data_IF_104096912463
#
_entry.id   IF_104096912463
#
_cell.length_a   1.000
_cell.length_b   1.000
_cell.length_c   1.000
_cell.angle_alpha   90.00
_cell.angle_beta   90.00
_cell.angle_gamma   90.00
#
_symmetry.space_group_name_H-M   'P 1'
#
loop_
_entity.id
_entity.type
_entity.pdbx_description
1 polymer ?
#
# COMPACT_ATOMS: atom_id res chain seq x y z
N UNK A 1 20.61 9.18 -9.49
CA UNK A 1 21.05 9.99 -10.39
C UNK A 1 19.95 11.26 -10.49
N UNK A 2 20.73 12.34 -10.20
CA UNK A 2 19.95 13.44 -10.47
C UNK A 2 19.91 13.80 -11.99
N UNK A 3 18.39 14.16 -12.43
CA UNK A 3 18.69 14.74 -13.48
C UNK A 3 18.54 16.34 -13.77
N UNK A 4 19.56 16.96 -14.27
CA UNK A 4 19.83 18.64 -14.35
C UNK A 4 18.60 19.13 -15.91
N UNK A 5 18.03 19.66 -15.46
CA UNK A 5 17.60 20.33 -16.48
C UNK A 5 18.12 20.97 -17.58
N UNK A 6 19.05 21.60 -17.03
CA UNK A 6 20.14 22.11 -17.88
C UNK A 6 20.77 21.59 -19.01
N UNK A 7 20.63 20.12 -18.47
CA UNK A 7 21.84 19.02 -19.46
C UNK A 7 20.67 18.17 -20.56
N UNK A 8 19.33 18.96 -21.15
CA UNK A 8 17.99 19.09 -21.57
C UNK A 8 18.11 19.87 -22.38
N UNK A 9 18.57 20.99 -22.17
CA UNK A 9 18.10 22.25 -23.12
C UNK A 9 17.81 22.08 -24.54
N UNK A 10 16.36 22.14 -24.98
CA UNK A 10 16.31 22.45 -26.60
C UNK A 10 16.31 20.97 -26.76
N UNK A 11 16.44 20.00 -25.96
CA UNK A 11 16.18 18.31 -26.26
C UNK A 11 15.02 18.03 -26.78
N UNK A 12 15.00 16.96 -27.26
CA UNK A 12 13.36 15.79 -27.78
C UNK A 12 13.90 14.64 -26.96
N UNK A 13 13.03 14.50 -25.60
CA UNK A 13 13.32 13.63 -24.26
C UNK A 13 12.13 12.92 -24.29
N UNK A 14 12.53 11.79 -24.69
CA UNK A 14 11.68 10.38 -24.06
C UNK A 14 11.74 10.13 -23.08
N UNK A 15 10.56 9.73 -22.34
CA UNK A 15 11.02 9.17 -20.66
C UNK A 15 9.90 7.93 -20.76
N UNK A 16 10.75 6.86 -20.40
CA UNK A 16 9.68 5.10 -20.62
C UNK A 16 9.35 4.63 -18.94
N UNK A 17 7.70 4.93 -18.98
CA UNK A 17 7.19 4.64 -17.97
C UNK A 17 6.51 5.60 -17.68
N UNK A 18 5.48 5.37 -17.18
CA UNK A 18 4.14 6.30 -16.51
C UNK A 18 3.75 6.02 -15.25
N UNK A 19 4.63 6.11 -14.22
CA UNK A 19 4.61 6.13 -12.66
C UNK A 19 5.08 7.21 -12.16
N UNK A 20 5.10 7.74 -10.91
CA UNK A 20 5.46 9.12 -10.23
C UNK A 20 6.53 9.34 -11.04
N UNK A 21 7.89 9.00 -10.81
CA UNK A 21 9.21 8.87 -11.08
C UNK A 21 8.79 9.64 -12.61
N UNK A 22 8.37 8.63 -13.41
CA UNK A 22 8.44 9.48 -14.93
C UNK A 22 7.86 10.62 -14.99
N UNK A 23 6.60 10.81 -14.31
CA UNK A 23 6.26 12.08 -14.49
C UNK A 23 6.76 13.37 -13.21
N UNK A 24 7.45 12.79 -12.83
CA UNK A 24 8.51 13.76 -11.74
C UNK A 24 9.87 14.12 -12.45
N UNK A 25 10.10 13.11 -13.62
CA UNK A 25 11.13 13.68 -13.96
C UNK A 25 10.80 14.67 -15.35
N UNK A 26 9.76 14.28 -15.84
CA UNK A 26 9.08 15.07 -16.84
C UNK A 26 8.71 16.59 -16.52
N UNK A 27 7.73 16.58 -15.61
CA UNK A 27 7.99 17.83 -14.41
C UNK A 27 8.77 18.83 -14.58
N UNK A 28 9.78 18.05 -13.85
CA UNK A 28 11.84 18.85 -13.86
C UNK A 28 12.10 19.18 -15.27
N UNK A 29 11.54 18.92 -16.42
CA UNK A 29 12.22 18.76 -17.84
C UNK A 29 11.56 19.92 -18.68
N UNK A 30 10.33 20.56 -18.14
CA UNK A 30 9.27 20.88 -19.16
C UNK A 30 9.82 22.32 -19.27
N UNK A 31 10.56 22.96 -18.55
CA UNK A 31 11.12 24.03 -18.64
C UNK A 31 12.43 24.38 -19.53
N UNK A 32 13.11 23.39 -19.94
CA UNK A 32 14.32 23.59 -20.79
C UNK A 32 14.16 22.73 -22.01
N UNK A 33 13.99 21.43 -22.19
CA UNK A 33 13.42 20.84 -22.86
C UNK A 33 12.56 21.20 -23.87
N UNK A 34 12.67 20.95 -25.32
CA UNK A 34 12.18 20.94 -26.56
C UNK A 34 10.85 20.31 -26.74
N UNK A 35 10.86 19.05 -26.30
CA UNK A 35 9.81 18.25 -26.16
C UNK A 35 10.32 17.54 -25.61
N UNK A 36 9.02 17.30 -24.66
CA UNK A 36 8.85 15.53 -23.53
C UNK A 36 7.85 14.77 -23.70
N UNK A 37 8.14 13.24 -24.26
CA UNK A 37 7.09 12.36 -24.23
C UNK A 37 7.39 11.47 -23.15
N UNK A 38 6.16 11.11 -22.81
CA UNK A 38 5.97 10.00 -21.33
C UNK A 38 5.58 9.06 -22.12
N UNK A 39 5.80 7.66 -22.23
CA UNK A 39 5.80 6.67 -23.16
C UNK A 39 5.49 5.50 -22.27
N UNK A 40 4.64 4.69 -22.37
CA UNK A 40 4.57 3.12 -22.14
C UNK A 40 3.23 2.29 -22.57
N UNK A 41 3.46 1.16 -22.48
CA UNK A 41 1.94 0.92 -22.85
C UNK A 41 1.08 0.41 -22.29
N UNK A 42 0.96 0.85 -20.69
CA UNK A 42 0.08 1.08 -20.07
C UNK A 42 -0.85 2.33 -19.69
N UNK A 43 -2.54 2.24 -19.77
CA UNK A 43 -2.53 3.74 -19.27
C UNK A 43 -1.91 4.65 -18.26
N UNK A 44 -2.03 5.84 -18.02
CA UNK A 44 -2.00 6.39 -16.35
C UNK A 44 -2.92 6.01 -15.82
N UNK A 45 -2.98 5.42 -14.14
CA UNK A 45 -3.64 5.28 -13.23
C UNK A 45 -3.14 6.62 -12.00
N UNK A 46 -3.99 6.87 -12.07
CA UNK A 46 -4.32 8.13 -11.14
C UNK A 46 -4.72 8.05 -9.81
N UNK A 47 -4.08 8.30 -8.68
CA UNK A 47 -3.75 7.31 -7.52
C UNK A 47 -4.97 7.32 -6.62
N UNK A 48 -5.46 8.76 -6.83
CA UNK A 48 -6.88 8.98 -6.32
C UNK A 48 -8.06 8.15 -6.95
N UNK A 49 -7.89 7.97 -8.00
CA UNK A 49 -9.06 6.69 -8.62
C UNK A 49 -8.74 5.16 -8.76
N UNK A 50 -7.58 4.96 -8.00
CA UNK A 50 -7.57 3.70 -7.45
C UNK A 50 -7.04 3.60 -6.11
N UNK A 51 -7.16 4.28 -5.31
CA UNK A 51 -6.70 4.37 -4.19
C UNK A 51 -5.47 3.64 -3.90
N UNK A 52 -4.73 3.94 -4.71
CA UNK A 52 -3.10 3.32 -4.58
C UNK A 52 -2.22 4.69 -4.89
N UNK A 53 -1.70 5.09 -3.59
CA UNK A 53 -0.84 5.97 -4.12
C UNK A 53 0.86 5.63 -4.63
N UNK A 54 1.31 4.48 -5.04
CA UNK A 54 1.72 3.91 -5.69
C UNK A 54 1.94 4.60 -7.34
N UNK A 55 0.26 4.92 -7.44
CA UNK A 55 0.24 5.41 -8.97
C UNK A 55 0.32 6.75 -9.38
N UNK A 56 -0.11 7.35 -9.81
CA UNK A 56 0.11 8.77 -10.40
C UNK A 56 -0.43 9.98 -9.28
N UNK A 57 0.22 10.31 -8.41
CA UNK A 57 -0.69 11.33 -7.59
C UNK A 57 -0.48 12.77 -7.83
N UNK A 58 -2.03 13.10 -7.69
CA UNK A 58 -2.43 14.59 -8.14
C UNK A 58 -1.27 15.63 -8.29
N UNK A 59 -0.29 15.75 -7.44
CA UNK A 59 0.95 16.45 -7.00
C UNK A 59 1.57 15.96 -8.24
N UNK A 60 2.01 14.91 -8.43
CA UNK A 60 2.63 14.83 -9.74
C UNK A 60 2.15 14.95 -11.14
N UNK A 61 1.07 15.65 -11.50
CA UNK A 61 -0.23 15.23 -12.82
C UNK A 61 -0.31 16.44 -13.59
N UNK A 62 1.23 17.55 -13.00
CA UNK A 62 0.86 19.12 -14.29
C UNK A 62 1.34 18.74 -15.52
N UNK A 63 2.20 17.67 -16.13
CA UNK A 63 2.15 17.16 -17.33
C UNK A 63 0.64 16.75 -17.98
N UNK A 64 -0.26 16.10 -17.45
CA UNK A 64 -1.59 16.42 -18.21
C UNK A 64 -2.22 17.27 -18.47
N UNK A 65 -2.38 18.29 -17.64
CA UNK A 65 -2.83 19.92 -18.19
C UNK A 65 -1.99 20.04 -19.39
N UNK A 66 -0.35 20.20 -19.63
CA UNK A 66 -0.08 20.79 -20.94
C UNK A 66 -0.35 19.53 -21.99
N UNK A 67 -0.75 18.63 -21.89
CA UNK A 67 -0.98 17.53 -22.42
C UNK A 67 -2.69 17.88 -23.38
N UNK A 68 -3.45 17.83 -22.62
CA UNK A 68 -4.44 18.60 -22.78
C UNK A 68 -4.72 19.70 -23.40
N UNK A 69 -3.81 20.86 -23.32
CA UNK A 69 -3.89 22.04 -23.46
C UNK A 69 -3.48 22.12 -24.97
N UNK A 70 -2.48 20.75 -25.81
CA UNK A 70 -1.92 20.12 -27.25
C UNK A 70 -0.58 21.05 -27.05
N UNK A 71 -0.13 20.87 -26.24
CA UNK A 71 1.48 21.67 -25.93
C UNK A 71 2.43 20.72 -26.98
N UNK A 72 3.59 20.93 -27.20
CA UNK A 72 4.38 20.05 -27.90
C UNK A 72 4.84 18.83 -27.19
N UNK A 73 4.91 18.69 -25.84
CA UNK A 73 4.73 17.55 -24.55
C UNK A 73 3.75 16.94 -24.84
N UNK A 74 3.74 15.52 -25.08
CA UNK A 74 2.89 14.03 -24.98
C UNK A 74 2.86 12.87 -24.30
N UNK A 75 1.95 12.71 -23.94
CA UNK A 75 1.89 10.96 -22.95
C UNK A 75 1.43 10.12 -24.67
N UNK A 76 3.03 9.19 -24.50
CA UNK A 76 2.27 8.05 -25.93
C UNK A 76 1.92 6.79 -25.20
N UNK A 77 0.47 6.58 -25.38
CA UNK A 77 0.17 4.96 -25.21
C UNK A 77 0.43 4.15 -26.02
N UNK A 78 1.36 2.81 -26.03
CA UNK A 78 2.28 2.21 -26.70
C UNK A 78 3.53 0.78 -26.45
N UNK A 79 3.92 0.37 -26.35
CA UNK A 79 4.59 -0.90 -26.46
C UNK A 79 6.17 0.27 -27.34
N UNK A 80 7.12 0.41 -26.72
CA UNK A 80 8.40 0.60 -27.19
C UNK A 80 8.93 -0.49 -28.49
N UNK A 81 9.01 -0.98 -29.19
CA UNK A 81 9.72 -2.33 -30.42
C UNK A 81 11.00 -2.40 -30.22
N UNK A 82 11.86 -1.12 -30.99
CA UNK A 82 13.11 -1.13 -30.75
C UNK A 82 13.70 0.53 -30.22
N UNK A 83 14.44 0.22 -29.68
CA UNK A 83 15.35 2.01 -29.38
C UNK A 83 17.09 1.55 -30.29
N UNK A 84 17.16 2.37 -31.15
CA UNK A 84 18.48 2.20 -31.50
C UNK A 84 19.28 3.12 -31.73
N UNK A 85 20.35 3.32 -31.64
CA UNK A 85 20.80 4.56 -31.20
C UNK A 85 22.25 4.46 -32.15
N UNK A 86 22.26 5.88 -32.99
CA UNK A 86 22.73 6.59 -33.76
C UNK A 86 23.92 7.75 -33.82
N UNK A 87 24.34 8.42 -34.77
CA UNK A 87 25.14 9.63 -34.56
C UNK A 87 24.29 10.85 -34.40
N UNK A 88 22.80 10.95 -35.32
CA UNK A 88 21.73 11.73 -34.88
C UNK A 88 21.00 11.50 -33.85
N UNK A 89 21.35 10.15 -32.94
CA UNK A 89 20.69 10.39 -31.31
C UNK A 89 19.91 8.99 -31.59
N UNK A 90 18.73 8.95 -30.42
CA UNK A 90 17.99 7.86 -30.44
C UNK A 90 16.53 7.24 -31.39
N UNK A 91 16.80 6.43 -32.06
CA UNK A 91 15.32 6.30 -33.01
C UNK A 91 14.33 5.35 -32.54
N UNK A 92 13.21 5.34 -31.82
CA UNK A 92 12.39 4.52 -31.00
C UNK A 92 11.44 4.26 -31.98
N UNK A 93 11.53 2.80 -32.18
CA UNK A 93 9.62 2.56 -32.58
C UNK A 93 8.93 2.23 -31.86
N UNK A 94 7.71 2.62 -32.07
CA UNK A 94 6.80 2.92 -30.96
C UNK A 94 5.34 2.58 -32.06
N UNK A 95 5.00 1.41 -31.03
CA UNK A 95 3.69 1.04 -31.62
C UNK A 95 2.62 1.37 -30.64
N UNK A 96 1.68 2.15 -31.61
CA UNK A 96 0.64 2.88 -30.38
C UNK A 96 -0.73 1.36 -30.33
N UNK A 97 -1.00 1.85 -28.87
CA UNK A 97 -2.32 0.93 -28.33
C UNK A 97 -3.82 1.65 -29.22
N UNK A 98 -4.35 1.36 -29.16
CA UNK A 98 -5.46 1.70 -29.57
C UNK A 98 -5.55 2.75 -31.17
N UNK A 99 -4.72 2.55 -31.46
CA UNK A 99 -4.40 3.35 -33.05
C UNK A 99 -4.22 1.81 -34.13
N UNK A 100 -4.95 0.99 -34.53
CA UNK A 100 -4.81 -0.47 -34.58
C UNK A 100 -3.09 -0.63 -34.71
N UNK A 101 -2.23 -0.55 -33.80
CA UNK A 101 -1.48 -0.36 -33.56
C UNK A 101 0.07 0.00 -34.29
N UNK A 102 -0.22 1.48 -35.33
CA UNK A 102 0.33 1.92 -35.74
C UNK A 102 1.56 1.94 -35.34
N UNK A 103 2.87 1.81 -35.88
CA UNK A 103 3.97 1.84 -35.88
C UNK A 103 5.04 3.23 -36.42
N UNK A 104 5.61 3.64 -35.21
CA UNK A 104 6.22 4.70 -35.70
C UNK A 104 7.72 4.83 -35.34
N UNK A 105 8.34 5.20 -35.80
CA UNK A 105 9.71 5.68 -35.63
C UNK A 105 9.76 7.09 -35.46
N UNK A 106 10.58 7.74 -34.66
CA UNK A 106 10.45 8.51 -33.83
C UNK A 106 11.84 8.86 -32.83
N UNK A 107 12.25 10.02 -33.65
CA UNK A 107 14.10 10.38 -33.01
C UNK A 107 14.46 11.60 -32.00
N UNK A 108 15.10 10.95 -30.73
CA UNK A 108 14.80 11.71 -29.45
C UNK A 108 16.28 11.93 -29.52
N UNK A 109 17.02 12.85 -28.47
CA UNK A 109 18.11 13.27 -28.58
C UNK A 109 18.41 12.97 -27.02
N UNK A 110 17.13 12.13 -26.04
CA UNK A 110 17.59 11.42 -24.88
C UNK A 110 16.67 10.51 -24.99
N UNK A 111 16.90 9.12 -24.08
CA UNK A 111 16.04 8.42 -23.38
C UNK A 111 16.35 8.06 -21.91
N UNK A 112 15.42 8.38 -21.10
CA UNK A 112 15.04 7.90 -19.74
C UNK A 112 14.40 6.89 -19.57
N UNK A 113 14.85 5.83 -18.95
CA UNK A 113 14.35 5.05 -18.20
C UNK A 113 13.57 4.80 -16.77
N UNK A 114 12.58 5.04 -17.05
CA UNK A 114 11.45 5.46 -15.58
C UNK A 114 10.98 3.61 -15.33
N UNK A 115 11.39 2.65 -15.58
CA UNK A 115 10.62 1.61 -15.52
C UNK A 115 10.72 0.61 -14.32
N UNK A 116 10.52 1.45 -13.46
CA UNK A 116 10.32 1.16 -12.00
C UNK A 116 11.56 0.41 -11.24
N UNK A 117 11.10 -0.61 -10.14
CA UNK A 117 12.96 -0.85 -9.31
C UNK A 117 12.44 -2.95 -9.60
N UNK A 118 13.47 -3.36 -9.57
CA UNK A 118 13.60 -4.69 -9.22
C UNK A 118 14.56 -4.90 -8.35
N UNK A 119 14.60 -6.00 -6.89
CA UNK A 119 15.20 -6.70 -5.97
C UNK A 119 17.16 -6.93 -7.11
N UNK A 120 17.64 -6.34 -6.72
CA UNK A 120 18.73 -6.96 -7.04
C UNK A 120 19.61 -8.30 -6.39
N UNK A 121 19.34 -9.36 -6.70
CA UNK A 121 19.79 -11.07 -6.14
C UNK A 121 21.08 -10.92 -6.12
N UNK A 122 21.93 -10.53 -6.96
CA UNK A 122 22.97 -10.59 -7.42
C UNK A 122 24.38 -10.35 -6.09
N UNK A 123 23.56 -9.60 -5.32
CA UNK A 123 24.47 -9.58 -4.26
C UNK A 123 24.42 -10.20 -3.40
N UNK A 124 23.85 -11.66 -3.43
CA UNK A 124 23.81 -12.60 -2.64
C UNK A 124 24.49 -14.02 -3.46
N UNK A 125 25.89 -14.76 -2.89
CA UNK A 125 25.78 -15.95 -3.15
C UNK A 125 24.50 -16.49 -3.82
N UNK A 126 24.83 -18.36 -4.02
CA UNK A 126 23.86 -19.13 -5.14
C UNK A 126 23.18 -20.08 -3.78
N UNK A 127 24.10 -20.05 -2.69
CA UNK A 127 23.53 -20.70 -1.52
C UNK A 127 22.75 -19.73 -0.38
N UNK A 128 22.88 -18.59 -0.66
CA UNK A 128 22.22 -17.46 0.54
C UNK A 128 20.90 -16.50 -0.37
N UNK A 129 20.60 -17.00 -1.81
CA UNK A 129 20.30 -15.90 -2.71
C UNK A 129 18.52 -15.84 -2.06
N UNK A 130 18.33 -15.41 -1.96
CA UNK A 130 16.43 -15.25 -1.14
C UNK A 130 15.81 -15.42 -2.79
N UNK A 131 14.61 -16.05 -2.77
CA UNK A 131 13.51 -16.68 -3.83
C UNK A 131 13.10 -15.25 -4.07
N UNK A 132 12.27 -14.80 -5.27
CA UNK A 132 11.81 -13.78 -5.70
C UNK A 132 10.24 -14.21 -6.31
N UNK A 133 9.80 -12.64 -6.02
CA UNK A 133 8.26 -13.15 -6.33
C UNK A 133 7.31 -11.91 -7.30
N UNK A 134 6.63 -11.99 -6.86
CA UNK A 134 5.98 -10.47 -8.43
C UNK A 134 6.61 -10.33 -9.50
N UNK A 135 7.30 -11.32 -10.27
CA UNK A 135 7.92 -11.01 -12.05
C UNK A 135 9.30 -10.35 -11.03
N UNK A 136 10.11 -11.40 -10.63
CA UNK A 136 11.34 -10.93 -9.85
C UNK A 136 11.86 -9.48 -9.04
N UNK A 137 10.70 -8.83 -8.83
CA UNK A 137 10.60 -7.22 -7.99
C UNK A 137 11.05 -7.41 -6.18
N UNK A 138 10.85 -8.88 -5.69
CA UNK A 138 10.58 -8.63 -4.19
C UNK A 138 11.06 -9.72 -3.97
N UNK A 139 11.79 -10.25 -2.74
CA UNK A 139 12.17 -11.24 -2.25
C UNK A 139 10.97 -11.43 -1.13
N UNK A 140 10.52 -13.31 -1.39
CA UNK A 140 9.50 -13.45 -1.13
C UNK A 140 9.67 -13.81 0.44
N UNK A 141 8.77 -13.56 0.97
CA UNK A 141 8.66 -13.04 2.84
C UNK A 141 8.17 -13.98 3.54
N UNK A 142 8.08 -14.54 4.39
CA UNK A 142 7.24 -15.22 5.66
C UNK A 142 6.63 -14.04 6.17
N UNK A 143 5.44 -14.57 7.21
CA UNK A 143 5.10 -13.17 8.01
C UNK A 143 5.37 -12.09 8.73
N UNK A 144 6.77 -13.09 9.02
CA UNK A 144 7.59 -12.37 10.13
C UNK A 144 8.93 -11.74 9.14
N UNK A 145 8.66 -11.34 7.86
CA UNK A 145 9.67 -10.51 6.89
C UNK A 145 11.25 -11.77 6.94
N UNK A 146 10.85 -12.83 6.98
CA UNK A 146 12.07 -13.62 7.30
C UNK A 146 12.14 -13.98 5.79
N UNK A 147 13.10 -14.25 4.69
CA UNK A 147 12.96 -15.09 3.46
C UNK A 147 12.47 -16.42 3.50
N UNK A 148 11.78 -16.55 2.70
CA UNK A 148 11.11 -18.16 2.40
C UNK A 148 12.02 -19.29 2.16
N UNK A 149 13.32 -19.64 1.92
CA UNK A 149 14.07 -20.02 1.44
C UNK A 149 15.49 -20.14 2.45
N UNK A 150 15.64 -18.60 2.85
CA UNK A 150 16.94 -18.70 3.37
C UNK A 150 16.97 -18.06 4.77
N UNK A 151 17.03 -19.46 6.25
CA UNK A 151 17.02 -19.25 7.41
C UNK A 151 17.54 -17.73 8.12
N UNK A 152 17.44 -17.20 9.14
CA UNK A 152 17.65 -15.96 9.54
C UNK A 152 17.95 -14.70 8.62
N UNK A 153 17.95 -14.32 6.96
CA UNK A 153 17.43 -13.33 6.65
C UNK A 153 16.25 -12.61 6.61
N UNK A 154 16.46 -11.25 7.41
CA UNK A 154 15.33 -10.44 7.19
C UNK A 154 15.03 -9.75 6.80
N UNK A 155 13.97 -9.18 6.21
CA UNK A 155 13.83 -7.88 5.43
C UNK A 155 13.07 -6.86 5.88
N UNK A 156 13.83 -5.54 5.71
CA UNK A 156 12.87 -4.01 6.38
C UNK A 156 13.08 -3.12 5.10
N UNK A 157 12.24 -2.03 5.79
CA UNK A 157 11.98 -1.01 4.45
C UNK A 157 11.04 -1.31 3.62
N UNK A 158 10.96 -0.48 2.34
CA UNK A 158 10.14 -0.72 1.18
C UNK A 158 10.27 -2.08 0.75
N UNK A 159 11.07 -2.71 0.80
CA UNK A 159 11.08 -4.25 -0.14
C UNK A 159 9.97 -4.88 1.17
N UNK A 160 9.42 -4.81 2.04
CA UNK A 160 8.00 -5.17 2.95
C UNK A 160 6.89 -5.06 2.01
N UNK A 161 7.16 -3.99 1.39
CA UNK A 161 5.61 -3.97 0.34
C UNK A 161 5.38 -5.23 -0.21
N UNK A 162 6.21 -6.41 -0.60
CA UNK A 162 5.33 -7.51 -1.38
C UNK A 162 4.57 -8.25 -0.57
N UNK A 163 4.37 -8.25 1.04
CA UNK A 163 3.04 -8.63 1.94
C UNK A 163 1.66 -8.07 1.97
N UNK A 164 1.33 -6.36 1.35
CA UNK A 164 1.18 -5.94 1.00
C UNK A 164 0.91 -4.84 -0.16
N UNK A 165 1.42 -5.70 -1.23
CA UNK A 165 1.71 -4.94 -2.69
C UNK A 165 0.10 -4.87 -2.80
N UNK A 166 0.55 -3.53 -3.17
CA UNK A 166 -1.09 -2.57 -3.62
C UNK A 166 -2.05 -2.35 -2.83
N UNK A 167 -2.05 -3.07 -1.42
CA UNK A 167 -2.68 -2.70 -0.44
C UNK A 167 -3.11 -1.77 0.61
N UNK A 168 -1.70 -1.57 1.67
CA UNK A 168 -1.95 -0.87 2.41
C UNK A 168 -0.05 -0.38 1.79
N UNK A 169 0.24 0.34 2.52
CA UNK A 169 1.53 1.64 2.58
C UNK A 169 3.09 0.97 3.01
N UNK A 170 3.24 0.03 3.55
CA UNK A 170 4.42 -0.97 3.39
C UNK A 170 5.88 -0.35 2.60
N UNK A 171 5.36 0.13 0.99
CA UNK A 171 6.07 0.63 0.09
C UNK A 171 6.62 2.15 0.66
N UNK A 172 6.17 3.00 1.32
CA UNK A 172 6.55 4.30 1.77
C UNK A 172 7.16 4.45 3.39
N UNK A 173 7.97 5.19 3.61
CA UNK A 173 8.10 5.66 4.93
C UNK A 173 7.20 5.20 6.11
N UNK A 174 6.25 5.91 5.84
CA UNK A 174 5.17 6.36 6.66
C UNK A 174 3.92 5.31 7.18
N UNK A 175 4.37 4.13 6.30
CA UNK A 175 3.75 2.43 6.50
C UNK A 175 4.63 1.69 7.02
N UNK A 176 6.28 1.38 6.22
CA UNK A 176 7.06 0.29 6.64
C UNK A 176 7.98 0.83 8.05
N UNK A 177 7.57 2.13 8.38
CA UNK A 177 8.41 2.23 9.36
C UNK A 177 7.87 1.61 10.81
N UNK A 178 6.42 1.29 10.91
CA UNK A 178 5.42 0.21 11.50
C UNK A 178 5.56 -1.09 11.09
N UNK A 179 5.89 -1.59 10.66
CA UNK A 179 6.27 -2.66 9.92
C UNK A 179 7.85 -3.06 10.64
N UNK A 180 8.61 -2.36 10.24
CA UNK A 180 10.00 -1.99 10.70
C UNK A 180 10.07 -2.57 12.63
N UNK A 181 9.06 -1.92 13.21
CA UNK A 181 8.91 -1.80 14.79
C UNK A 181 7.85 -2.97 14.99
N UNK A 182 7.20 -3.91 14.31
CA UNK A 182 6.98 -4.97 14.69
C UNK A 182 7.52 -6.15 14.11
N UNK A 183 8.69 -5.87 12.91
CA UNK A 183 10.08 -6.63 12.89
C UNK A 183 10.80 -7.47 14.00
N UNK A 184 11.10 -5.78 14.80
CA UNK A 184 12.14 -5.41 16.43
C UNK A 184 11.39 -6.34 16.76
N UNK A 185 10.21 -6.45 16.94
CA UNK A 185 8.99 -7.52 18.56
C UNK A 185 9.32 -8.64 17.94
N UNK A 186 9.85 -9.72 16.61
CA UNK A 186 9.31 -10.62 16.07
C UNK A 186 10.66 -11.20 16.16
N UNK A 187 12.19 -10.10 15.87
CA UNK A 187 13.12 -10.80 16.18
C UNK A 187 13.55 -10.94 18.20
N UNK A 188 12.89 -9.66 18.82
CA UNK A 188 13.18 -9.85 20.13
C UNK A 188 12.73 -11.08 20.73
N UNK A 189 11.16 -11.34 20.32
CA UNK A 189 10.79 -12.56 20.54
C UNK A 189 11.29 -14.64 19.96
N UNK A 190 11.81 -14.27 19.64
CA UNK A 190 12.19 -15.44 18.11
C UNK A 190 13.85 -15.52 18.81
N UNK A 191 14.77 -14.61 19.37
CA UNK A 191 16.01 -14.64 20.02
C UNK A 191 16.27 -14.11 21.24
N UNK A 192 15.70 -13.60 21.74
CA UNK A 192 15.69 -13.35 23.09
C UNK A 192 15.12 -13.58 23.63
N UNK A 193 14.16 -14.43 24.01
CA UNK A 193 12.62 -14.70 24.51
C UNK A 193 12.06 -13.53 25.20
N UNK A 194 11.67 -12.55 24.88
CA UNK A 194 11.10 -11.30 25.09
C UNK A 194 9.81 -11.27 24.71
N UNK A 195 8.94 -11.63 25.19
CA UNK A 195 7.18 -11.66 24.62
C UNK A 195 6.76 -10.53 23.88
N UNK A 196 5.63 -10.91 22.80
CA UNK A 196 5.32 -9.27 22.58
C UNK A 196 4.43 -8.47 23.60
N UNK A 197 4.88 -7.41 23.43
CA UNK A 197 4.56 -6.38 24.35
C UNK A 197 3.13 -6.19 24.79
N UNK A 198 2.46 -6.54 25.82
CA UNK A 198 0.80 -6.52 25.49
C UNK A 198 1.03 -5.32 27.36
N UNK A 199 -0.75 -5.22 27.13
CA UNK A 199 -1.33 -4.80 28.33
C UNK A 199 -2.14 -5.78 28.74
N UNK A 200 -2.42 -6.04 30.20
CA UNK A 200 -3.53 -7.16 30.81
C UNK A 200 -4.50 -5.90 31.16
N UNK A 201 -5.84 -6.83 30.58
CA UNK A 201 -7.14 -6.30 30.98
C UNK A 201 -8.12 -7.35 31.36
N UNK A 202 -9.33 -7.00 32.18
CA UNK A 202 -10.07 -7.70 32.52
C UNK A 202 -10.81 -8.17 31.50
N UNK A 203 -10.95 -9.62 30.93
CA UNK A 203 -11.87 -10.06 29.57
C UNK A 203 -13.43 -9.56 30.31
N UNK A 204 -13.63 -8.71 30.25
CA UNK A 204 -15.27 -7.50 30.45
C UNK A 204 -15.22 -6.81 29.14
N UNK A 205 -16.44 -6.56 28.87
CA UNK A 205 -16.95 -6.17 27.33
C UNK A 205 -16.61 -4.62 27.52
N UNK A 206 -16.88 -3.97 28.91
CA UNK A 206 -16.37 -2.55 28.90
C UNK A 206 -15.22 -2.57 28.64
N UNK A 207 -14.17 -3.30 29.58
CA UNK A 207 -13.24 -3.23 29.47
C UNK A 207 -12.02 -3.29 28.00
N UNK A 208 -12.71 -4.35 27.51
CA UNK A 208 -12.19 -4.65 26.16
C UNK A 208 -12.95 -3.43 24.99
N UNK A 209 -14.19 -2.80 24.85
CA UNK A 209 -14.09 -2.01 24.47
C UNK A 209 -13.88 -0.60 24.48
N UNK A 210 -13.45 -0.25 25.93
CA UNK A 210 -12.61 0.94 26.27
C UNK A 210 -11.27 1.29 25.87
N UNK A 211 -10.69 -0.30 25.79
CA UNK A 211 -9.17 -0.40 25.44
C UNK A 211 -9.17 -0.29 23.69
N UNK A 212 -10.28 -0.95 22.83
CA UNK A 212 -10.41 -0.72 21.08
C UNK A 212 -10.58 0.71 21.15
N UNK A 213 -11.73 1.35 21.44
CA UNK A 213 -12.11 2.59 21.33
C UNK A 213 -10.96 3.53 21.58
N UNK A 214 -10.24 3.34 22.57
CA UNK A 214 -9.20 4.38 22.92
C UNK A 214 -7.62 4.32 22.35
N UNK A 215 -7.67 3.41 21.49
CA UNK A 215 -6.58 2.65 20.52
C UNK A 215 -6.69 2.98 19.69
N UNK A 216 -8.03 2.84 18.35
CA UNK A 216 -8.06 3.09 17.03
C UNK A 216 -8.55 5.07 17.19
N UNK A 217 -8.98 5.70 18.48
CA UNK A 217 -8.76 7.19 17.64
C UNK A 217 -7.23 7.78 18.25
N UNK A 218 -6.57 6.41 18.37
CA UNK A 218 -4.87 7.20 18.67
C UNK A 218 -3.47 6.85 17.57
N UNK A 219 -4.29 5.69 17.36
CA UNK A 219 -3.25 4.78 16.54
C UNK A 219 -2.98 5.36 15.21
N UNK A 220 -1.91 5.83 14.77
CA UNK A 220 -1.34 6.01 13.43
C UNK A 220 -1.30 4.83 12.54
N UNK A 221 -0.81 3.60 13.29
CA UNK A 221 -0.11 2.54 13.07
C UNK A 221 -1.29 1.82 11.95
N UNK A 222 -2.50 1.69 12.39
CA UNK A 222 -3.68 0.47 11.94
C UNK A 222 -3.87 1.75 10.54
N UNK A 223 -4.00 2.72 10.38
CA UNK A 223 -4.26 3.68 9.35
C UNK A 223 -3.36 3.52 8.28
N UNK A 224 -2.18 3.47 8.56
CA UNK A 224 -1.04 3.03 7.79
C UNK A 224 -1.05 2.39 6.90
N UNK A 225 -0.96 1.40 7.82
CA UNK A 225 -1.47 -0.33 7.65
C UNK A 225 -2.38 -0.87 7.90
N UNK A 226 -3.73 -0.30 6.92
CA UNK A 226 -4.92 -1.10 7.02
C UNK A 226 -4.95 -2.20 6.75
N UNK A 227 -5.23 -3.08 7.54
CA UNK A 227 -5.62 -4.68 7.19
C UNK A 227 -4.64 -5.36 7.18
N UNK A 228 -3.09 -4.66 7.14
CA UNK A 228 -2.11 -5.41 7.53
C UNK A 228 -1.19 -5.88 8.56
N UNK A 229 -1.27 -4.61 9.65
CA UNK A 229 -1.24 -4.73 10.65
C UNK A 229 -2.17 -4.86 11.34
N UNK A 230 -2.85 -5.20 12.77
CA UNK A 230 -4.02 -5.39 13.52
C UNK A 230 -3.34 -5.37 15.45
N UNK A 231 -4.27 -4.43 15.86
CA UNK A 231 -4.35 -4.81 17.47
C UNK A 231 -4.61 -6.31 17.95
N UNK A 232 -4.56 -7.39 18.76
CA UNK A 232 -5.17 -8.63 18.91
C UNK A 232 -5.00 -8.52 20.60
N UNK A 233 -6.31 -8.81 20.71
CA UNK A 233 -6.82 -9.69 21.91
C UNK A 233 -6.78 -10.99 22.28
N UNK A 234 -6.20 -11.53 22.89
CA UNK A 234 -6.40 -12.74 23.68
C UNK A 234 -6.79 -13.02 24.34
N UNK A 235 -7.83 -13.36 24.40
CA UNK A 235 -8.70 -13.84 25.59
C UNK A 235 -8.37 -15.10 26.60
N UNK A 236 -8.10 -15.26 27.85
CA UNK A 236 -7.50 -16.63 28.51
C UNK A 236 -8.33 -16.36 30.07
N UNK A 237 -9.70 -16.73 30.00
CA UNK A 237 -10.44 -17.20 31.34
C UNK A 237 -10.98 -15.32 31.41
N UNK A 238 -11.05 -14.97 32.67
CA UNK A 238 -11.35 -13.50 33.07
C UNK A 238 -10.32 -12.49 33.04
N UNK A 239 -9.36 -12.96 31.65
CA UNK A 239 -8.30 -11.99 31.36
C UNK A 239 -8.12 -11.79 30.31
N UNK A 240 -7.63 -10.85 29.81
CA UNK A 240 -7.31 -10.32 28.04
C UNK A 240 -5.93 -9.94 28.24
N UNK A 241 -5.06 -10.16 27.09
CA UNK A 241 -3.71 -9.54 26.64
C UNK A 241 -4.12 -8.91 25.08
N UNK A 242 -4.06 -7.49 25.37
CA UNK A 242 -4.01 -6.40 24.38
C UNK A 242 -2.66 -6.48 23.55
N UNK A 243 -2.43 -6.94 22.70
CA UNK A 243 -1.18 -6.46 21.73
C UNK A 243 -1.24 -5.65 20.92
N UNK A 244 -0.21 -5.09 20.71
CA UNK A 244 -0.47 -3.32 19.39
C UNK A 244 0.13 -4.24 18.21
N UNK A 245 -0.18 -3.73 16.98
CA UNK A 245 0.96 -3.81 15.69
C UNK A 245 1.17 -5.07 15.06
N UNK A 246 0.73 -5.98 15.72
CA UNK A 246 0.72 -7.53 14.98
C UNK A 246 0.37 -7.46 13.81
N UNK A 247 1.31 -7.98 12.73
CA UNK A 247 1.03 -8.40 11.30
C UNK A 247 -0.40 -9.36 11.72
N UNK A 248 -0.96 -9.34 11.01
CA UNK A 248 -2.25 -9.81 10.87
C UNK A 248 -2.54 -11.59 10.21
N UNK A 249 -1.41 -11.76 9.17
CA UNK A 249 -1.11 -12.95 8.69
C UNK A 249 -0.54 -13.69 9.28
N UNK A 250 0.51 -13.39 10.36
CA UNK A 250 0.78 -13.94 11.66
C UNK A 250 -0.15 -14.70 12.13
N UNK A 251 -1.12 -13.94 12.65
CA UNK A 251 -1.93 -14.23 13.34
C UNK A 251 -2.65 -15.24 13.09
N UNK A 252 -2.74 -15.41 12.00
CA UNK A 252 -3.81 -16.54 11.21
C UNK A 252 -2.84 -17.61 10.75
N UNK A 253 -1.75 -17.51 10.79
CA UNK A 253 -0.99 -18.64 10.55
C UNK A 253 -0.70 -19.44 11.77
N UNK A 254 -0.51 -18.73 13.08
CA UNK A 254 -0.90 -19.25 14.42
C UNK A 254 -1.72 -18.81 15.38
N UNK A 255 -2.90 -19.01 15.19
CA UNK A 255 -4.06 -18.44 15.56
C UNK A 255 -3.93 -18.70 17.56
N UNK A 256 -4.05 -18.09 18.25
CA UNK A 256 -4.63 -18.15 19.56
C UNK A 256 -5.54 -18.64 19.76
N UNK A 257 -5.76 -19.46 20.81
CA UNK A 257 -6.58 -20.62 20.74
C UNK A 257 -8.79 -19.15 21.13
N UNK A 258 -8.26 -18.07 21.73
CA UNK A 258 -9.41 -17.41 21.79
C UNK A 258 -8.74 -16.11 21.19
N UNK A 259 -9.41 -15.23 20.45
CA UNK A 259 -8.59 -13.65 19.88
C UNK A 259 -10.35 -12.83 19.24
N UNK A 260 -9.32 -11.65 19.49
CA UNK A 260 -10.00 -10.74 18.85
C UNK A 260 -9.19 -9.96 18.03
N UNK A 261 -9.16 -9.97 16.50
CA UNK A 261 -8.03 -9.15 15.58
C UNK A 261 -8.73 -7.90 15.77
N UNK A 262 -8.13 -6.73 15.64
CA UNK A 262 -8.81 -5.24 15.17
C UNK A 262 -8.32 -4.59 14.56
N UNK A 263 -8.45 -4.33 13.44
CA UNK A 263 -7.78 -3.89 11.79
C UNK A 263 -8.65 -2.54 11.74
N UNK A 264 -8.21 -1.66 11.25
CA UNK A 264 -8.90 -0.37 10.06
C UNK A 264 -8.92 -0.80 8.96
N UNK A 265 -9.63 -0.93 8.37
CA UNK A 265 -10.09 -1.45 6.63
C UNK A 265 -10.88 -0.59 5.87
N UNK A 266 -10.78 -0.90 4.77
CA UNK A 266 -11.80 -0.34 3.66
C UNK A 266 -12.99 -0.68 3.58
N UNK A 267 -14.43 -0.30 3.58
CA UNK A 267 -15.82 -1.24 3.09
C UNK A 267 -15.38 -2.17 1.52
N UNK A 268 -16.37 -2.99 1.36
CA UNK A 268 -16.44 -3.73 0.37
C UNK A 268 -16.22 -2.82 -1.00
N UNK A 269 -15.79 -2.96 -2.42
CA UNK A 269 -15.65 -1.98 -3.53
C UNK A 269 -15.22 -0.64 -3.36
N UNK A 270 -14.69 -0.51 -2.52
CA UNK A 270 -13.83 0.65 -2.18
C UNK A 270 -13.12 1.32 -3.19
N UNK A 271 -12.24 0.06 -3.84
CA UNK A 271 -11.81 0.44 -4.73
C UNK A 271 -12.25 0.56 -6.04
N UNK A 272 -13.58 0.59 -6.25
CA UNK A 272 -14.49 1.04 -7.59
C UNK A 272 -15.01 2.15 -7.75
N UNK A 273 -15.25 2.57 -6.48
CA UNK A 273 -15.98 3.94 -6.10
C UNK A 273 -14.24 5.15 -6.12
N UNK A 274 -14.91 6.26 -7.36
CA UNK A 274 -14.08 7.35 -7.22
C UNK A 274 -14.56 8.34 -5.91
N UNK A 275 -13.43 8.41 -5.62
CA UNK A 275 -13.50 9.84 -3.88
C UNK A 275 -14.28 10.61 -4.34
N UNK A 276 -14.11 11.07 -5.57
CA UNK A 276 -14.45 12.67 -6.21
C UNK A 276 -15.73 12.91 -6.58
N UNK A 277 -16.44 11.20 -6.98
CA UNK A 277 -17.87 11.41 -7.42
C UNK A 277 -18.97 10.93 -6.19
N UNK A 278 -20.32 11.29 -6.66
CA UNK A 278 -21.35 11.25 -5.50
C UNK A 278 -20.92 10.30 -5.33
N UNK A 279 -20.88 9.54 -4.18
CA UNK A 279 -20.92 7.98 -3.31
C UNK A 279 -21.84 8.39 -2.69
N UNK A 280 -22.83 7.08 -2.17
CA UNK A 280 -23.63 7.24 -0.94
C UNK A 280 -22.81 6.68 0.33
N UNK A 281 -23.16 7.39 1.53
CA UNK A 281 -22.16 7.36 2.56
C UNK A 281 -23.21 6.72 3.63
N UNK A 282 -22.74 5.71 4.05
CA UNK A 282 -23.01 5.33 5.47
C UNK A 282 -23.43 6.80 6.90
N UNK A 283 -24.57 7.37 7.05
CA UNK A 283 -24.93 8.31 7.92
C UNK A 283 -23.73 7.68 9.06
N UNK A 284 -23.07 9.05 9.67
CA UNK A 284 -22.61 8.87 11.12
C UNK A 284 -22.83 8.05 12.42
N UNK A 285 -24.33 8.82 12.70
CA UNK A 285 -25.14 8.26 13.54
C UNK A 285 -26.55 7.51 13.42
N UNK A 286 -26.30 6.82 12.20
CA UNK A 286 -26.57 5.86 11.97
C UNK A 286 -26.15 4.07 12.43
N UNK A 287 -26.12 3.87 13.43
CA UNK A 287 -26.04 2.05 13.06
C UNK A 287 -26.65 1.56 12.42
N UNK A 288 -26.19 1.18 11.07
CA UNK A 288 -26.43 0.75 9.59
C UNK A 288 -25.40 -0.44 8.97
N UNK A 289 -26.03 -0.99 8.02
CA UNK A 289 -25.39 -2.09 7.20
C UNK A 289 -23.86 -1.63 7.26
N UNK A 290 -23.60 -1.96 8.33
CA UNK A 290 -22.13 -2.50 8.13
C UNK A 290 -21.25 -2.67 7.19
N UNK A 291 -21.58 -3.40 6.36
CA UNK A 291 -20.87 -3.71 5.01
C UNK A 291 -20.56 -2.93 3.84
N UNK A 292 -21.54 -1.94 3.81
CA UNK A 292 -21.90 -0.99 2.84
C UNK A 292 -21.22 0.14 2.65
N UNK A 293 -20.36 0.73 4.01
CA UNK A 293 -19.59 1.44 4.16
C UNK A 293 -17.69 1.63 2.87
N UNK A 294 -17.80 2.63 2.24
CA UNK A 294 -16.81 2.71 1.33
C UNK A 294 -15.63 3.08 2.01
N UNK A 295 -15.53 3.17 3.18
CA UNK A 295 -14.21 4.63 4.13
C UNK A 295 -13.84 3.48 5.17
N UNK A 296 -12.50 3.97 5.56
CA UNK A 296 -11.92 3.27 6.27
C UNK A 296 -12.73 3.67 7.30
N UNK A 297 -12.98 2.12 8.17
CA UNK A 297 -13.65 2.02 9.43
C UNK A 297 -13.00 0.83 10.47
N UNK A 298 -13.05 1.18 11.70
CA UNK A 298 -12.54 0.21 12.50
C UNK A 298 -13.30 -1.61 12.26
N UNK A 299 -12.91 -2.56 12.53
CA UNK A 299 -13.38 -3.78 12.33
C UNK A 299 -12.88 -4.71 13.19
N UNK A 300 -13.75 -5.31 14.17
CA UNK A 300 -13.23 -6.53 15.36
C UNK A 300 -13.64 -7.42 14.56
N UNK A 301 -12.80 -8.73 14.56
CA UNK A 301 -12.80 -10.14 14.45
C UNK A 301 -12.32 -10.75 15.28
N UNK A 302 -14.01 -12.05 15.19
CA UNK A 302 -13.45 -12.92 16.55
C UNK A 302 -12.87 -14.25 16.24
N UNK A 303 -11.72 -14.57 16.41
CA UNK A 303 -11.57 -16.02 15.97
C UNK A 303 -11.38 -17.11 17.54
N UNK A 304 -11.40 -18.03 16.82
CA UNK A 304 -11.72 -19.32 17.70
C UNK A 304 -11.32 -20.34 17.05
N UNK A 305 -10.30 -20.88 17.79
CA UNK A 305 -8.97 -22.21 17.52
C UNK A 305 -8.43 -21.58 15.57
N UNK A 306 -8.71 -20.23 15.26
CA UNK A 306 -8.24 -20.34 14.13
C UNK A 306 -9.88 -19.78 13.48
N UNK A 307 -10.74 -19.93 13.65
CA UNK A 307 -11.97 -20.16 12.62
C UNK A 307 -12.57 -18.76 13.09
N UNK A 308 -12.97 -17.93 11.95
CA UNK A 308 -13.68 -16.57 12.24
C UNK A 308 -14.76 -16.62 12.61
N UNK A 309 -15.31 -16.53 13.88
CA UNK A 309 -16.72 -16.81 14.00
C UNK A 309 -17.76 -15.66 14.33
N UNK A 310 -17.21 -14.35 14.20
CA UNK A 310 -18.08 -13.12 14.58
C UNK A 310 -17.10 -11.99 14.00
N UNK A 311 -17.98 -10.69 13.07
CA UNK A 311 -17.32 -9.90 13.02
C UNK A 311 -18.34 -8.69 13.01
N UNK A 312 -17.61 -7.65 14.02
CA UNK A 312 -18.58 -6.69 14.22
C UNK A 312 -17.12 -5.56 13.30
N UNK A 313 -18.48 -4.14 12.42
CA UNK A 313 -17.82 -3.44 12.02
C UNK A 313 -18.21 -2.50 12.98
N UNK A 314 -17.24 -1.27 13.09
CA UNK A 314 -17.96 -0.12 13.75
C UNK A 314 -18.35 1.27 13.41
N UNK A 315 -19.35 1.56 13.17
CA UNK A 315 -20.05 2.77 12.28
C UNK A 315 -18.82 3.59 11.56
N UNK A 316 -19.19 3.61 10.44
CA UNK A 316 -18.17 4.90 9.47
C UNK A 316 -18.30 6.34 9.65
N UNK A 317 -17.28 7.03 9.88
CA UNK A 317 -17.08 8.09 10.68
C UNK A 317 -16.10 8.80 9.68
N UNK A 318 -16.77 9.95 9.22
CA UNK A 318 -15.85 11.19 8.82
C UNK A 318 -14.34 12.18 9.43
N UNK A 319 -15.14 12.11 11.00
CA UNK A 319 -13.80 12.93 11.94
C UNK A 319 -12.76 12.07 11.82
N UNK A 320 -13.29 10.12 11.70
CA UNK A 320 -12.00 9.67 12.07
C UNK A 320 -12.25 9.40 13.86
N UNK A 321 -13.13 9.57 14.29
CA UNK A 321 -13.68 9.99 15.95
C UNK A 321 -14.48 8.88 16.41
N UNK A 322 -14.15 7.77 16.99
CA UNK A 322 -14.87 6.78 17.76
C UNK A 322 -15.43 6.72 18.83
N UNK A 323 -15.69 7.53 19.70
CA UNK A 323 -16.20 7.78 20.84
C UNK A 323 -17.92 8.36 21.02
N UNK A 324 -18.82 8.31 19.95
CA UNK A 324 -20.09 8.46 20.42
C UNK A 324 -20.61 7.02 20.91
N UNK A 325 -22.11 7.29 21.32
CA UNK A 325 -22.91 6.18 21.69
C UNK A 325 -22.42 4.96 20.53
N UNK A 326 -23.10 5.80 19.20
CA UNK A 326 -23.41 4.44 18.29
C UNK A 326 -21.98 3.51 17.88
N UNK A 327 -20.85 4.30 18.10
CA UNK A 327 -19.73 3.35 18.33
C UNK A 327 -19.44 2.45 19.36
N UNK A 328 -19.51 3.66 21.06
CA UNK A 328 -19.16 2.27 21.94
C UNK A 328 -20.06 1.59 22.17
N UNK A 329 -21.85 1.62 22.20
CA UNK A 329 -22.90 0.45 22.33
C UNK A 329 -22.76 -0.69 21.95
N UNK A 330 -23.13 -0.35 20.54
CA UNK A 330 -22.96 -1.49 19.51
C UNK A 330 -21.67 -2.62 19.79
N UNK A 331 -20.29 -2.23 20.14
CA UNK A 331 -18.69 -2.68 20.07
C UNK A 331 -19.19 -3.28 21.67
N UNK A 332 -19.63 -2.99 22.44
CA UNK A 332 -20.11 -3.58 23.65
C UNK A 332 -21.07 -4.44 23.73
N UNK A 333 -22.00 -4.90 23.33
CA UNK A 333 -22.67 -5.29 22.77
C UNK A 333 -22.44 -6.19 22.30
N UNK A 334 -21.54 -6.17 21.41
CA UNK A 334 -20.75 -7.05 20.30
C UNK A 334 -19.79 -8.05 21.21
N UNK A 335 -19.08 -7.48 22.41
CA UNK A 335 -18.46 -8.81 22.88
C UNK A 335 -18.82 -9.16 24.36
N UNK A 336 -20.27 -8.40 24.71
CA UNK A 336 -21.24 -8.83 25.63
C UNK A 336 -21.56 -10.29 25.03
N UNK A 337 -21.46 -10.52 23.92
CA UNK A 337 -21.88 -11.72 23.10
C UNK A 337 -21.10 -12.75 22.75
N UNK A 338 -20.10 -12.06 22.41
CA UNK A 338 -18.26 -13.03 21.99
C UNK A 338 -17.97 -13.52 23.64
N UNK A 339 -18.13 -12.61 24.36
CA UNK A 339 -17.13 -13.69 25.63
C UNK A 339 -17.89 -14.44 26.14
#
# INVERSE_FOLDING_TARGET
MTVDPADFTDQRVLILGKGNSAFETADNLIEQAAVVHVGGPRPVKLAWRTHFVGHLRAYNAGILDMYQLKLQHAILDGDVREVRKDADGYHVKFAFARADEVIKEIRYDRVIGCTGFRFDASLFDEDCRPELTINDRFPAQTPDWESVNVPGLYFAGTITQVRDFKKATSAFIHGFRYGVRALAKVLNERYHDVPWPHTELPAKPDALTGAVITRINRTSALYQQFGFLGDVVVVDGDTARYLEEVPVDRVLEDPPADAYVVTLDYGPDHDKVDPFDFVARAAQDKANDHGEGHYLHPIVRHYRRGDLVATHHVTENLENEWDKEVHVEPLTAFFTREL
#
